data_IF_976563133613
#
_entry.id   IF_976563133613
#
_cell.length_a   1.000
_cell.length_b   1.000
_cell.length_c   1.000
_cell.angle_alpha   90.00
_cell.angle_beta   90.00
_cell.angle_gamma   90.00
#
_symmetry.space_group_name_H-M   'P 1'
#
loop_
_entity.id
_entity.type
_entity.pdbx_description
1 polymer ?
#
# COMPACT_ATOMS: atom_id res chain seq x y z
N UNK A 1 12.61 -8.04 21.66
CA UNK A 1 11.51 -6.80 22.14
C UNK A 1 10.76 -6.62 20.98
N UNK A 2 9.26 -6.20 20.97
CA UNK A 2 8.31 -6.31 19.81
C UNK A 2 8.27 -4.60 19.76
N UNK A 3 7.29 -4.03 18.67
CA UNK A 3 7.13 -2.73 18.84
C UNK A 3 6.04 -2.13 19.89
N UNK A 4 6.28 -0.95 20.35
CA UNK A 4 5.14 -0.58 21.44
C UNK A 4 3.68 -0.44 20.70
N UNK A 5 2.37 -1.42 20.48
CA UNK A 5 1.28 -1.27 20.31
C UNK A 5 0.32 -0.30 20.72
N UNK A 6 0.11 0.85 19.81
CA UNK A 6 -0.74 2.41 19.66
C UNK A 6 -2.04 1.57 19.15
N UNK A 7 -3.38 2.18 19.92
CA UNK A 7 -4.29 2.07 19.14
C UNK A 7 -4.90 2.98 18.40
N UNK A 8 -6.10 2.89 17.65
CA UNK A 8 -5.80 3.67 16.73
C UNK A 8 -6.22 5.33 16.83
N UNK A 9 -7.00 5.56 17.71
CA UNK A 9 -6.94 6.74 18.25
C UNK A 9 -5.98 7.61 18.83
N UNK A 10 -5.26 6.56 19.02
CA UNK A 10 -3.88 7.27 19.81
C UNK A 10 -2.68 7.72 18.74
N UNK A 11 -2.88 6.16 17.52
CA UNK A 11 -2.07 6.59 16.04
C UNK A 11 -2.42 7.76 15.75
N UNK A 12 -3.67 8.24 15.10
CA UNK A 12 -4.37 9.39 14.93
C UNK A 12 -3.74 11.04 15.66
N UNK A 13 -3.50 10.78 16.85
CA UNK A 13 -2.92 11.91 17.85
C UNK A 13 -1.40 11.92 17.49
N UNK A 14 -0.83 10.82 16.85
CA UNK A 14 0.63 10.83 16.76
C UNK A 14 0.53 11.66 15.22
N UNK A 15 0.07 11.16 14.33
CA UNK A 15 -0.24 11.80 12.84
C UNK A 15 -0.59 13.27 12.86
N UNK A 16 -1.02 13.83 13.50
CA UNK A 16 -1.61 15.05 14.09
C UNK A 16 -0.65 15.70 14.64
N UNK A 17 0.33 15.15 15.47
CA UNK A 17 1.93 16.09 16.12
C UNK A 17 2.92 15.92 14.85
N UNK A 18 3.02 14.73 13.74
CA UNK A 18 3.91 14.54 12.74
C UNK A 18 3.40 15.93 11.86
N UNK A 19 2.11 16.05 11.77
CA UNK A 19 1.74 16.89 10.67
C UNK A 19 2.47 18.43 11.48
N UNK A 20 2.05 18.65 12.32
CA UNK A 20 2.59 19.91 12.95
C UNK A 20 4.01 20.31 12.76
N UNK A 21 5.15 19.28 12.78
CA UNK A 21 6.46 19.36 12.48
C UNK A 21 7.19 19.76 11.37
N UNK A 22 6.14 18.91 10.57
CA UNK A 22 6.65 19.12 8.83
C UNK A 22 6.37 20.94 8.22
N UNK A 23 5.29 21.29 9.35
CA UNK A 23 5.35 22.75 8.76
C UNK A 23 6.45 23.62 8.79
N UNK A 24 7.13 24.37 8.06
CA UNK A 24 8.22 25.19 8.42
C UNK A 24 7.70 26.44 9.06
N UNK A 25 7.81 26.21 10.32
CA UNK A 25 7.79 28.05 10.95
C UNK A 25 9.31 28.52 11.15
N UNK A 26 8.25 29.67 10.40
CA UNK A 26 9.30 31.06 10.29
C UNK A 26 9.39 31.56 11.77
N UNK A 27 10.84 31.42 12.60
CA UNK A 27 11.50 32.15 13.41
C UNK A 27 10.66 31.70 15.01
N UNK A 28 10.83 30.83 15.22
CA UNK A 28 11.29 31.21 16.64
C UNK A 28 11.88 30.44 17.44
N UNK A 29 13.39 30.63 17.86
CA UNK A 29 14.05 30.49 18.57
C UNK A 29 14.21 29.77 20.25
N UNK A 30 13.33 28.85 20.96
CA UNK A 30 13.36 28.55 21.88
C UNK A 30 12.26 27.06 21.99
N UNK A 31 12.89 25.77 21.78
CA UNK A 31 12.31 24.63 22.43
C UNK A 31 12.76 23.26 21.30
N UNK A 32 14.06 23.37 20.83
CA UNK A 32 14.31 21.56 20.14
C UNK A 32 14.75 20.61 21.09
N UNK A 33 13.68 20.14 21.86
CA UNK A 33 13.69 18.63 21.81
C UNK A 33 13.48 17.95 20.76
N UNK A 34 14.53 17.96 19.79
CA UNK A 34 14.82 17.54 18.30
C UNK A 34 14.65 15.95 17.91
N UNK A 35 13.57 15.58 18.21
CA UNK A 35 12.82 14.10 18.34
C UNK A 35 12.24 14.08 16.85
N UNK A 36 12.30 13.08 16.02
CA UNK A 36 12.41 12.77 14.57
C UNK A 36 10.88 11.99 14.94
N UNK A 37 10.03 12.11 13.97
CA UNK A 37 8.81 11.16 13.90
C UNK A 37 8.64 10.44 12.86
N UNK A 38 9.25 9.39 12.63
CA UNK A 38 9.12 8.57 10.98
C UNK A 38 7.88 8.13 11.12
N UNK A 39 7.11 8.19 10.01
CA UNK A 39 5.58 7.38 9.45
C UNK A 39 6.13 6.58 8.56
N UNK A 40 6.18 5.20 8.71
CA UNK A 40 6.99 3.35 8.10
C UNK A 40 5.91 2.97 7.68
N UNK A 41 5.47 2.75 6.07
CA UNK A 41 4.30 1.81 5.61
C UNK A 41 5.06 0.35 5.17
N UNK A 42 5.16 -0.60 6.19
CA UNK A 42 5.96 -2.17 5.50
C UNK A 42 5.54 -3.11 4.96
N UNK A 43 4.61 -2.37 4.20
CA UNK A 43 3.52 -2.83 3.20
C UNK A 43 4.42 -3.37 2.07
N UNK A 44 4.11 -4.15 0.94
CA UNK A 44 4.75 -3.96 -0.21
C UNK A 44 4.48 -2.92 -0.99
N UNK A 45 5.45 -2.20 -2.09
CA UNK A 45 4.91 -1.22 -3.37
C UNK A 45 3.74 -1.15 -3.83
N UNK A 46 2.61 -2.23 -4.33
CA UNK A 46 1.50 -2.29 -5.04
C UNK A 46 0.33 -2.36 -4.15
N UNK A 47 0.57 -2.17 -2.54
CA UNK A 47 -0.31 -1.55 -1.58
C UNK A 47 0.08 -0.34 -1.39
N UNK A 48 0.80 -0.39 -1.20
CA UNK A 48 1.21 1.58 -1.04
C UNK A 48 1.12 2.49 -2.59
N UNK A 49 1.14 1.96 -3.41
CA UNK A 49 0.65 2.56 -5.11
C UNK A 49 -0.80 3.16 -4.64
N UNK A 50 -1.55 1.95 -3.85
CA UNK A 50 -3.47 2.46 -4.26
C UNK A 50 -3.70 3.14 -2.60
N UNK A 51 -2.65 3.21 -1.79
CA UNK A 51 -3.08 3.85 -0.57
C UNK A 51 -2.55 4.25 0.59
N UNK A 52 -2.18 4.80 1.54
CA UNK A 52 -1.27 5.03 2.22
C UNK A 52 -1.31 6.22 3.00
N UNK A 53 -0.56 6.48 4.38
CA UNK A 53 -0.96 7.84 5.52
C UNK A 53 0.19 9.00 4.99
N UNK A 54 -0.50 10.15 4.89
CA UNK A 54 0.37 10.78 3.94
C UNK A 54 1.66 11.48 4.98
N UNK A 55 2.42 11.96 4.14
CA UNK A 55 4.15 11.66 4.62
C UNK A 55 4.72 10.45 4.99
N UNK A 56 4.05 9.17 5.23
CA UNK A 56 4.55 7.77 5.01
C UNK A 56 5.74 7.85 4.43
N UNK A 57 7.00 7.49 4.87
CA UNK A 57 8.08 6.84 3.68
C UNK A 57 8.21 5.13 3.91
N UNK A 58 8.54 4.30 2.76
CA UNK A 58 8.68 3.10 2.98
C UNK A 58 9.83 2.50 2.24
N UNK A 59 10.43 1.62 3.00
CA UNK A 59 11.81 1.24 2.52
C UNK A 59 12.56 0.68 1.48
N UNK A 60 12.98 0.61 0.88
CA UNK A 60 13.24 0.07 -0.47
C UNK A 60 13.58 -1.14 -0.46
N UNK A 61 12.28 -1.77 -0.30
CA UNK A 61 12.27 -3.07 -0.15
C UNK A 61 10.73 -3.53 -0.77
N UNK A 62 10.78 -4.12 -1.86
CA UNK A 62 9.76 -4.09 -2.72
C UNK A 62 8.90 -5.54 -1.80
N UNK A 63 9.46 -6.33 -1.47
CA UNK A 63 8.65 -7.29 -0.86
C UNK A 63 9.36 -8.18 0.18
N UNK A 64 8.19 -7.69 1.32
CA UNK A 64 8.24 -8.50 2.53
C UNK A 64 9.08 -9.99 2.84
N UNK A 65 8.84 -10.76 2.10
CA UNK A 65 9.34 -12.41 1.85
C UNK A 65 10.82 -12.16 1.51
N UNK A 66 11.02 -10.83 1.02
CA UNK A 66 12.85 -11.08 0.44
C UNK A 66 13.67 -10.98 1.49
N UNK A 67 14.52 -11.78 1.63
CA UNK A 67 15.57 -12.30 2.44
C UNK A 67 16.23 -11.21 3.02
N UNK A 68 16.68 -9.77 2.54
CA UNK A 68 16.87 -8.44 2.77
C UNK A 68 15.68 -7.53 3.43
N UNK A 69 14.51 -8.00 4.00
CA UNK A 69 13.58 -7.11 4.15
C UNK A 69 14.27 -6.07 5.15
N UNK A 70 14.30 -5.18 5.38
CA UNK A 70 15.06 -4.25 6.12
C UNK A 70 16.52 -4.73 6.59
N UNK A 71 17.40 -4.99 5.37
CA UNK A 71 18.34 -5.21 5.53
C UNK A 71 19.35 -4.59 4.62
N UNK A 72 18.71 -3.70 3.73
CA UNK A 72 19.43 -2.82 2.81
C UNK A 72 20.13 -1.34 3.46
N UNK A 73 21.02 -1.45 3.22
CA UNK A 73 22.45 -0.21 3.87
C UNK A 73 22.27 0.69 2.44
N UNK A 74 21.26 0.90 1.52
CA UNK A 74 21.55 2.07 0.46
C UNK A 74 20.83 3.05 1.09
N UNK A 75 21.80 3.97 0.39
CA UNK A 75 21.99 5.66 1.16
C UNK A 75 20.66 6.20 0.89
N UNK A 76 19.52 5.37 -0.37
CA UNK A 76 18.08 5.85 -0.07
C UNK A 76 16.78 5.25 0.58
N UNK A 77 17.26 4.12 1.86
CA UNK A 77 16.41 3.86 2.37
C UNK A 77 16.08 4.48 3.38
N UNK A 78 15.16 5.21 4.20
CA UNK A 78 14.39 6.17 4.81
C UNK A 78 15.03 5.89 5.83
N UNK A 79 16.03 4.76 6.65
CA UNK A 79 15.84 4.36 8.48
C UNK A 79 17.79 4.87 7.90
N UNK A 80 18.38 5.30 7.04
CA UNK A 80 19.73 5.59 6.73
C UNK A 80 19.90 7.11 7.58
N UNK A 81 21.51 6.99 8.09
CA UNK A 81 21.50 8.59 8.76
C UNK A 81 20.69 8.70 10.20
N UNK A 82 19.72 8.24 10.44
CA UNK A 82 18.87 8.44 11.48
C UNK A 82 19.26 8.36 12.96
N UNK A 83 19.25 9.23 13.97
CA UNK A 83 19.39 9.28 15.20
C UNK A 83 18.95 8.51 15.97
N UNK A 84 19.09 6.80 16.13
CA UNK A 84 18.38 5.74 16.77
C UNK A 84 17.66 5.46 17.88
N UNK A 85 18.17 6.86 19.08
CA UNK A 85 17.59 7.34 19.83
C UNK A 85 16.69 8.45 19.89
N UNK A 86 16.55 9.27 19.21
CA UNK A 86 15.94 10.22 18.70
C UNK A 86 14.53 10.04 17.94
N UNK A 87 15.35 9.37 17.02
CA UNK A 87 13.79 8.99 16.44
C UNK A 87 12.67 7.89 17.00
N UNK A 88 11.48 8.53 16.81
CA UNK A 88 9.98 7.71 17.24
C UNK A 88 9.46 7.04 15.46
N UNK A 89 9.31 5.55 15.53
CA UNK A 89 9.35 5.10 14.13
C UNK A 89 7.88 4.53 14.66
N UNK A 90 7.23 4.97 13.69
CA UNK A 90 5.48 4.59 13.59
C UNK A 90 5.70 3.90 12.10
N UNK A 91 5.57 2.35 12.62
CA UNK A 91 5.18 1.46 11.74
C UNK A 91 4.02 0.51 11.77
N UNK A 92 2.82 0.67 10.30
CA UNK A 92 1.66 -0.08 9.78
C UNK A 92 1.99 -1.00 8.88
N UNK A 93 0.57 -1.74 8.82
CA UNK A 93 0.85 -2.61 7.69
C UNK A 93 -1.16 -2.89 8.25
N UNK A 94 -1.15 -3.56 6.49
CA UNK A 94 -3.05 -3.83 6.65
C UNK A 94 -3.02 -4.40 8.26
N UNK A 95 -2.70 -5.53 8.49
CA UNK A 95 -3.39 -6.09 10.48
C UNK A 95 -2.47 -6.57 11.05
N UNK A 96 -1.42 -5.71 11.14
CA UNK A 96 0.15 -5.74 12.20
C UNK A 96 0.90 -6.82 12.24
N UNK A 97 0.83 -7.87 11.38
CA UNK A 97 0.99 -9.22 11.31
C UNK A 97 3.09 -8.68 10.85
N UNK A 98 3.05 -7.78 9.61
CA UNK A 98 4.45 -7.61 8.94
C UNK A 98 5.26 -6.82 10.40
N UNK A 99 4.87 -5.52 10.94
CA UNK A 99 5.61 -5.09 12.05
C UNK A 99 5.66 -5.07 13.01
N UNK A 100 5.12 -6.46 13.42
CA UNK A 100 6.00 -7.06 14.60
C UNK A 100 7.54 -7.66 14.08
N UNK A 101 7.31 -8.64 13.11
CA UNK A 101 8.59 -9.15 12.38
C UNK A 101 9.31 -7.68 11.77
N UNK A 102 9.44 -6.94 11.34
CA UNK A 102 10.06 -5.61 11.01
C UNK A 102 10.41 -5.06 12.78
N UNK A 103 9.52 -4.77 13.43
CA UNK A 103 10.21 -4.02 14.90
C UNK A 103 11.44 -4.76 15.42
N UNK A 104 11.10 -6.11 15.10
CA UNK A 104 12.43 -7.15 15.72
C UNK A 104 14.18 -6.65 14.82
N UNK A 105 13.64 -6.28 13.45
CA UNK A 105 15.15 -5.82 12.85
C UNK A 105 15.18 -4.70 13.18
N UNK A 106 14.35 -3.95 13.32
CA UNK A 106 15.02 -2.19 13.74
C UNK A 106 15.62 -2.40 15.14
N UNK A 107 14.98 -2.72 16.37
CA UNK A 107 15.58 -3.02 17.09
C UNK A 107 17.57 -3.79 17.33
N UNK A 108 17.61 -4.66 16.17
CA UNK A 108 18.73 -5.45 16.44
C UNK A 108 19.76 -4.00 15.25
N UNK A 109 18.88 -3.34 14.73
CA UNK A 109 19.74 -2.01 14.17
C UNK A 109 19.90 -1.10 15.38
N UNK A 110 19.46 -1.19 16.45
CA UNK A 110 19.38 0.14 17.50
C UNK A 110 18.56 0.93 17.57
N UNK A 111 17.31 0.77 16.76
CA UNK A 111 16.26 1.85 17.00
C UNK A 111 15.70 1.37 18.43
N UNK A 112 15.31 2.75 19.24
CA UNK A 112 14.63 2.25 20.72
C UNK A 112 13.13 2.95 20.62
N UNK A 113 12.96 3.51 20.07
CA UNK A 113 11.06 3.98 20.09
C UNK A 113 10.76 3.48 18.56
N UNK A 114 10.28 2.15 19.23
CA UNK A 114 9.42 1.46 17.78
C UNK A 114 7.61 1.72 18.38
N UNK A 115 7.42 1.80 17.46
CA UNK A 115 5.46 2.05 17.64
C UNK A 115 5.17 1.07 16.18
N UNK A 116 3.62 0.35 16.40
CA UNK A 116 3.14 0.25 15.57
C UNK A 116 1.44 0.27 15.64
N UNK A 117 0.95 0.37 14.50
CA UNK A 117 -0.59 0.70 14.55
C UNK A 117 -1.36 -0.83 15.44
N UNK A 118 -2.28 -1.11 16.03
CA UNK A 118 -2.97 -2.16 16.84
C UNK A 118 -3.81 -2.43 15.69
N UNK A 119 -3.76 -3.97 15.29
CA UNK A 119 -5.01 -4.26 14.38
C UNK A 119 -4.57 -3.44 13.37
N UNK A 120 -3.34 -2.87 12.64
CA UNK A 120 -2.97 -2.20 11.55
C UNK A 120 -4.29 -1.49 10.83
N UNK A 121 -3.80 -1.12 9.47
CA UNK A 121 -4.71 -0.25 8.80
C UNK A 121 -6.33 -0.57 8.84
N UNK A 122 -6.99 -1.66 8.49
CA UNK A 122 -8.28 -2.33 8.35
C UNK A 122 -8.85 -1.79 9.54
N UNK A 123 -8.43 -2.19 10.92
CA UNK A 123 -8.74 -1.64 12.14
C UNK A 123 -8.38 -0.14 12.15
N UNK A 124 -7.50 0.60 11.88
CA UNK A 124 -7.81 2.23 11.98
C UNK A 124 -9.13 2.58 10.87
N UNK A 125 -8.94 2.78 9.57
CA UNK A 125 -10.41 2.72 9.01
C UNK A 125 -11.84 2.40 9.73
N UNK A 126 -11.59 1.25 10.47
CA UNK A 126 -13.27 1.30 10.78
C UNK A 126 -13.61 1.88 12.31
N UNK A 127 -12.34 2.07 12.86
CA UNK A 127 -12.43 3.12 14.29
C UNK A 127 -12.55 4.59 13.83
N UNK A 128 -11.07 5.26 13.07
CA UNK A 128 -10.77 6.25 13.19
C UNK A 128 -11.80 7.08 11.91
N UNK A 129 -12.29 6.71 10.71
CA UNK A 129 -12.39 6.59 9.49
C UNK A 129 -10.67 6.69 8.52
N UNK A 130 -10.57 7.84 7.19
CA UNK A 130 -9.92 7.98 6.60
C UNK A 130 -8.77 8.80 6.99
N UNK A 131 -8.95 9.78 8.36
CA UNK A 131 -8.24 10.61 8.86
C UNK A 131 -6.50 10.44 9.08
N UNK A 132 -6.00 11.06 8.00
CA UNK A 132 -4.63 11.42 7.62
C UNK A 132 -3.88 9.86 6.48
N UNK A 133 -5.08 9.14 5.87
CA UNK A 133 -4.89 8.18 4.68
C UNK A 133 -5.75 8.53 3.56
N UNK A 134 -4.92 8.37 2.07
CA UNK A 134 -4.78 8.85 1.47
C UNK A 134 -5.66 7.35 0.28
N UNK A 135 -5.83 7.81 -0.62
CA UNK A 135 -6.07 6.62 -1.52
C UNK A 135 -7.38 5.44 -1.22
N UNK A 136 -7.21 4.48 -1.62
CA UNK A 136 -8.03 2.74 -1.05
C UNK A 136 -6.91 1.73 -0.39
N UNK A 137 -7.40 0.98 0.26
CA UNK A 137 -7.00 0.23 1.04
C UNK A 137 -6.82 -1.04 0.51
N UNK A 138 -5.46 -1.58 0.13
CA UNK A 138 -5.74 -2.89 -0.47
C UNK A 138 -5.81 -4.00 -0.45
N UNK A 139 -6.55 -4.99 -0.84
CA UNK A 139 -7.26 -6.17 -0.26
C UNK A 139 -6.29 -7.31 -1.03
N UNK A 140 -6.59 -8.53 -0.14
CA UNK A 140 -6.13 -9.53 -1.15
C UNK A 140 -6.60 -10.60 -1.05
N UNK A 141 -8.00 -10.11 -2.38
CA UNK A 141 -8.99 -10.60 -2.86
C UNK A 141 -9.17 -10.16 -4.46
N UNK A 142 -10.24 -10.97 -4.74
CA UNK A 142 -10.67 -10.06 -6.39
C UNK A 142 -10.42 -8.46 -6.33
N UNK A 143 -10.83 -7.81 -5.38
CA UNK A 143 -11.54 -6.52 -5.45
C UNK A 143 -9.99 -5.87 -5.70
N UNK A 144 -9.01 -6.28 -5.09
CA UNK A 144 -7.76 -5.46 -5.04
C UNK A 144 -7.72 -4.44 -4.19
N UNK A 145 -8.77 -3.67 -4.07
CA UNK A 145 -8.91 -2.67 -3.26
C UNK A 145 -10.14 -2.13 -2.96
N UNK A 146 -10.61 -1.56 -2.06
CA UNK A 146 -11.81 -0.82 -1.27
C UNK A 146 -11.10 0.22 -1.03
N UNK A 147 -12.50 1.60 -1.24
CA UNK A 147 -12.48 3.08 -0.54
C UNK A 147 -12.22 3.09 1.27
N UNK A 148 -11.72 3.93 1.63
CA UNK A 148 -11.72 3.94 3.10
C UNK A 148 -13.35 3.73 3.41
N UNK A 149 -14.52 4.37 2.91
CA UNK A 149 -15.84 4.41 3.23
C UNK A 149 -16.48 2.78 3.25
N UNK A 150 -16.09 1.67 2.99
CA UNK A 150 -16.35 0.09 3.45
C UNK A 150 -15.91 -0.01 4.54
N UNK A 151 -14.43 0.57 5.04
CA UNK A 151 -14.06 0.16 6.58
C UNK A 151 -15.00 0.70 7.37
N UNK A 152 -15.77 1.36 7.35
CA UNK A 152 -16.86 1.92 7.89
C UNK A 152 -18.07 0.83 8.94
N UNK A 153 -18.03 1.00 10.20
CA UNK A 153 -19.60 0.44 10.65
C UNK A 153 -20.63 1.51 9.81
N UNK A 154 -21.64 0.10 9.79
CA UNK A 154 -23.40 0.99 9.92
C UNK A 154 -23.21 1.51 11.12
N UNK A 155 -22.73 3.34 10.44
CA UNK A 155 -23.55 3.77 11.38
C UNK A 155 -24.84 4.51 11.57
N UNK A 156 -25.57 5.21 12.12
CA UNK A 156 -26.66 5.90 12.21
C UNK A 156 -26.93 7.10 11.17
N UNK A 157 -28.28 7.14 10.13
CA UNK A 157 -28.17 8.09 9.02
C UNK A 157 -27.66 9.71 9.84
N UNK A 158 -28.02 10.02 11.29
CA UNK A 158 -27.81 11.27 11.78
C UNK A 158 -25.74 11.45 11.39
N UNK A 159 -25.40 10.26 11.85
CA UNK A 159 -23.65 10.17 12.06
C UNK A 159 -23.41 10.24 10.21
N UNK A 160 -23.83 9.55 9.71
CA UNK A 160 -23.38 9.21 7.85
C UNK A 160 -24.21 10.84 7.51
N UNK A 161 -24.73 11.30 7.64
CA UNK A 161 -24.88 12.94 6.95
C UNK A 161 -24.07 13.69 7.86
N UNK A 162 -23.35 13.87 8.78
CA UNK A 162 -22.36 14.52 9.48
C UNK A 162 -21.20 14.34 8.95
N UNK A 163 -20.74 13.01 8.97
CA UNK A 163 -19.49 12.37 8.04
C UNK A 163 -19.41 12.72 6.36
N UNK A 164 -20.85 12.45 6.11
CA UNK A 164 -20.64 12.68 4.19
C UNK A 164 -20.43 14.52 4.03
N UNK A 165 -20.60 15.23 5.17
CA UNK A 165 -20.70 16.58 5.00
C UNK A 165 -18.67 17.23 4.66
N UNK A 166 -17.99 15.86 5.57
CA UNK A 166 -16.77 15.77 5.38
C UNK A 166 -15.91 14.50 4.81
N UNK A 167 -16.53 14.60 3.78
CA UNK A 167 -15.59 14.14 2.40
C UNK A 167 -14.54 15.08 2.28
N UNK A 168 -13.60 15.32 2.93
CA UNK A 168 -12.26 15.51 2.43
C UNK A 168 -11.73 15.03 1.08
N UNK A 169 -12.08 15.66 -0.30
CA UNK A 169 -11.35 15.42 -1.51
C UNK A 169 -10.64 14.08 -1.37
N UNK A 170 -11.18 12.91 -1.49
CA UNK A 170 -10.26 11.92 -1.65
C UNK A 170 -8.97 11.84 -2.29
N UNK A 171 -7.75 11.56 -1.75
CA UNK A 171 -6.62 12.44 -1.92
C UNK A 171 -5.71 11.41 -2.69
N UNK A 172 -6.27 11.69 -4.38
CA UNK A 172 -5.69 10.46 -5.25
C UNK A 172 -4.38 10.27 -5.53
N UNK A 173 -3.66 8.94 -5.41
CA UNK A 173 -2.65 8.49 -5.16
C UNK A 173 -2.10 7.84 -6.12
N UNK A 174 -3.15 7.57 -7.38
CA UNK A 174 -2.63 6.48 -8.49
C UNK A 174 -2.07 6.98 -9.33
N UNK A 175 -1.14 6.38 -9.65
CA UNK A 175 -0.41 7.15 -10.56
C UNK A 175 0.41 5.15 -11.70
N UNK A 176 0.43 5.99 -13.09
CA UNK A 176 0.46 4.52 -13.89
C UNK A 176 1.96 3.94 -13.77
N UNK A 177 2.08 2.81 -13.39
CA UNK A 177 3.66 2.62 -13.39
C UNK A 177 4.64 2.75 -14.92
N UNK A 178 3.44 2.62 -15.82
CA UNK A 178 4.45 3.20 -17.15
C UNK A 178 4.62 4.03 -17.91
N UNK A 179 3.63 5.51 -17.30
CA UNK A 179 3.90 6.76 -17.67
C UNK A 179 3.84 7.84 -16.98
N UNK A 180 3.70 7.35 -15.67
CA UNK A 180 3.47 8.20 -14.68
C UNK A 180 2.26 9.18 -14.39
N UNK A 181 1.47 8.78 -14.69
CA UNK A 181 0.09 9.87 -15.53
C UNK A 181 -1.09 9.47 -14.29
N UNK A 182 -1.58 9.90 -13.72
CA UNK A 182 -2.64 10.04 -13.51
C UNK A 182 -3.78 8.98 -13.36
N UNK A 183 -4.27 7.50 -12.64
CA UNK A 183 -4.99 6.74 -13.07
C UNK A 183 -6.53 6.62 -13.02
N UNK A 184 -7.42 6.76 -13.84
CA UNK A 184 -8.59 7.09 -12.96
C UNK A 184 -9.37 6.08 -12.23
N UNK A 185 -8.65 4.78 -11.78
CA UNK A 185 -8.91 3.83 -10.86
C UNK A 185 -7.74 2.91 -10.75
N UNK A 186 -7.97 2.87 -8.85
CA UNK A 186 -6.51 2.46 -8.13
C UNK A 186 -7.15 0.61 -8.40
N UNK A 187 -6.89 0.39 -9.93
CA UNK A 187 -7.07 -1.09 -10.06
C UNK A 187 -5.67 -1.70 -10.66
N UNK A 188 -5.03 -3.04 -10.01
CA UNK A 188 -3.97 -3.36 -10.43
C UNK A 188 -4.21 -4.42 -11.27
N UNK A 189 -3.11 -4.71 -11.86
CA UNK A 189 -3.24 -5.89 -12.90
C UNK A 189 -1.54 -6.62 -13.22
N UNK A 190 -1.74 -8.11 -13.59
CA UNK A 190 -0.59 -8.39 -13.72
C UNK A 190 0.15 -8.38 -14.55
N UNK A 191 1.27 -8.24 -14.86
CA UNK A 191 2.04 -7.75 -16.28
C UNK A 191 1.73 -9.37 -16.90
N UNK A 192 1.53 -8.76 -18.46
CA UNK A 192 1.15 -10.25 -19.48
C UNK A 192 2.05 -11.30 -19.39
N UNK A 193 3.27 -10.76 -19.48
CA UNK A 193 4.58 -11.54 -19.27
C UNK A 193 4.42 -12.81 -18.02
N UNK A 194 4.39 -14.26 -18.46
CA UNK A 194 3.95 -14.74 -17.40
C UNK A 194 5.30 -14.89 -16.37
N UNK A 195 6.65 -14.49 -16.85
CA UNK A 195 7.72 -14.87 -15.91
C UNK A 195 7.85 -13.51 -15.01
N UNK A 196 7.83 -12.45 -15.56
CA UNK A 196 7.50 -11.21 -14.93
C UNK A 196 6.50 -11.42 -13.69
N UNK A 197 5.15 -11.15 -14.10
CA UNK A 197 3.82 -11.52 -13.46
C UNK A 197 3.70 -10.24 -12.16
N UNK A 198 4.58 -9.14 -12.42
CA UNK A 198 4.39 -8.45 -11.57
C UNK A 198 3.17 -7.53 -11.70
N UNK A 199 2.34 -7.45 -10.18
CA UNK A 199 1.14 -6.41 -9.90
C UNK A 199 1.57 -4.97 -10.26
N UNK A 200 0.47 -4.30 -10.72
CA UNK A 200 1.16 -3.02 -11.05
C UNK A 200 -0.08 -2.06 -11.67
N UNK A 201 -0.10 -0.76 -10.90
CA UNK A 201 -1.16 0.31 -11.69
C UNK A 201 -0.78 0.31 -13.05
N UNK A 202 -1.92 0.62 -13.96
CA UNK A 202 -2.38 1.16 -15.41
C UNK A 202 -3.05 1.98 -16.02
N UNK A 203 -3.04 2.69 -16.29
CA UNK A 203 -3.59 3.54 -17.37
C UNK A 203 -4.12 2.89 -18.32
N UNK A 204 -5.06 2.99 -19.09
CA UNK A 204 -5.71 2.20 -20.68
C UNK A 204 -4.67 2.45 -21.58
N UNK A 205 -4.64 3.58 -21.48
CA UNK A 205 -3.49 3.72 -22.58
C UNK A 205 -2.43 2.74 -22.67
N UNK A 206 -1.39 2.85 -21.64
CA UNK A 206 -0.29 2.18 -21.33
C UNK A 206 -0.94 0.60 -21.43
N UNK A 207 -1.66 0.49 -20.94
CA UNK A 207 -2.59 -1.21 -20.99
C UNK A 207 -2.76 -1.72 -22.35
N UNK A 208 -3.22 -1.19 -23.55
CA UNK A 208 -3.67 -1.13 -24.60
C UNK A 208 -1.93 -1.33 -25.40
N UNK A 209 -1.44 -0.56 -25.42
CA UNK A 209 0.34 -0.13 -26.02
C UNK A 209 1.01 -1.21 -25.84
N UNK A 210 1.18 -1.86 -24.31
CA UNK A 210 1.94 -2.72 -23.22
C UNK A 210 1.28 -3.96 -23.67
N UNK A 211 -0.08 -3.97 -24.13
CA UNK A 211 -0.70 -5.38 -24.69
C UNK A 211 -0.46 -6.34 -23.15
N UNK A 212 -0.83 -5.39 -22.57
CA UNK A 212 -0.82 -5.72 -20.73
C UNK A 212 -0.04 -6.22 -20.05
N UNK A 213 1.39 -5.55 -20.65
CA UNK A 213 2.85 -5.72 -19.98
C UNK A 213 3.33 -4.29 -19.57
N UNK A 214 4.17 -4.68 -18.07
CA UNK A 214 4.82 -3.35 -17.62
C UNK A 214 5.69 -2.60 -17.91
N UNK A 215 6.04 -3.18 -19.39
CA UNK A 215 7.46 -2.06 -19.97
C UNK A 215 7.60 -3.02 -21.44
N UNK A 216 8.00 -2.67 -22.34
CA UNK A 216 8.43 -3.05 -23.53
C UNK A 216 9.24 -4.38 -23.53
N UNK A 217 10.00 -4.90 -22.88
CA UNK A 217 10.86 -6.06 -22.54
C UNK A 217 9.92 -7.05 -22.25
N UNK A 218 9.04 -6.65 -21.62
CA UNK A 218 8.38 -7.86 -20.82
C UNK A 218 7.36 -7.83 -22.13
N UNK A 219 6.70 -7.21 -23.04
CA UNK A 219 5.85 -7.03 -24.20
C UNK A 219 6.61 -7.53 -25.33
N UNK A 220 8.22 -7.78 -25.05
CA UNK A 220 8.90 -8.72 -26.26
C UNK A 220 9.13 -10.15 -25.67
N UNK A 221 8.69 -10.52 -24.51
CA UNK A 221 8.94 -11.93 -23.69
C UNK A 221 8.01 -13.01 -24.38
N UNK A 222 8.81 -14.23 -24.72
CA UNK A 222 8.23 -15.12 -25.52
C UNK A 222 6.99 -15.74 -24.90
N UNK A 223 6.41 -15.90 -23.30
CA UNK A 223 5.77 -16.32 -22.91
C UNK A 223 4.70 -15.19 -22.42
N UNK A 224 3.91 -14.68 -23.53
CA UNK A 224 2.87 -13.76 -22.58
C UNK A 224 1.40 -14.46 -22.71
N UNK A 225 0.50 -13.70 -21.70
CA UNK A 225 -0.70 -13.68 -21.55
C UNK A 225 -1.49 -12.62 -22.61
N UNK A 226 -2.75 -13.11 -23.15
CA UNK A 226 -3.70 -12.23 -23.58
C UNK A 226 -4.06 -11.08 -23.12
N UNK A 227 -4.06 -9.71 -23.63
CA UNK A 227 -4.45 -8.37 -22.70
C UNK A 227 -5.61 -9.27 -22.55
N UNK A 228 -6.18 -8.59 -21.20
CA UNK A 228 -7.37 -9.21 -20.68
C UNK A 228 -8.78 -7.25 -20.63
N UNK A 229 -9.61 -7.90 -21.01
CA UNK A 229 -10.40 -6.89 -21.18
C UNK A 229 -10.89 -5.86 -19.80
N UNK A 230 -11.12 -4.85 -19.45
CA UNK A 230 -11.66 -4.13 -17.85
C UNK A 230 -11.30 -4.86 -17.13
N UNK A 231 -11.71 -5.42 -15.70
CA UNK A 231 -11.58 -5.57 -14.68
C UNK A 231 -11.06 -7.08 -14.57
N UNK A 232 -10.73 -8.01 -15.55
CA UNK A 232 -10.76 -9.68 -15.74
C UNK A 232 -9.14 -9.65 -14.99
N UNK A 233 -9.24 -10.51 -14.25
CA UNK A 233 -7.95 -11.17 -14.06
C UNK A 233 -7.42 -12.32 -14.67
N UNK A 234 -5.69 -12.26 -14.83
CA UNK A 234 -4.88 -13.79 -15.45
C UNK A 234 -5.33 -14.54 -14.27
N UNK A 235 -5.53 -16.10 -14.59
CA UNK A 235 -5.95 -17.85 -14.18
C UNK A 235 -4.85 -17.81 -13.31
N UNK A 236 -4.30 -18.79 -12.95
CA UNK A 236 -3.10 -19.28 -12.06
C UNK A 236 -2.12 -19.76 -13.77
N UNK A 237 -1.29 -19.38 -13.18
CA UNK A 237 0.06 -19.29 -14.27
C UNK A 237 -0.05 -20.63 -14.96
N UNK A 238 -0.51 -22.21 -14.76
CA UNK A 238 -0.40 -23.44 -15.41
C UNK A 238 -1.01 -23.42 -16.32
N UNK A 239 -2.28 -22.59 -16.21
CA UNK A 239 -3.77 -22.63 -17.58
C UNK A 239 -3.05 -21.91 -18.40
N UNK A 240 -1.60 -21.23 -18.40
CA UNK A 240 -1.44 -20.21 -19.38
C UNK A 240 -0.28 -21.30 -20.59
N UNK A 241 0.41 -22.15 -19.39
CA UNK A 241 1.34 -23.61 -19.86
C UNK A 241 1.44 -23.95 -21.14
N UNK A 242 0.29 -24.48 -21.71
CA UNK A 242 0.24 -25.01 -23.11
C UNK A 242 -0.47 -24.01 -24.29
N UNK A 243 -0.28 -23.41 -24.25
CA UNK A 243 -0.85 -21.86 -24.92
C UNK A 243 -2.66 -22.25 -24.99
N UNK A 244 -3.38 -22.55 -24.50
CA UNK A 244 -4.84 -23.30 -24.26
C UNK A 244 -5.66 -22.11 -24.09
N UNK A 245 -5.45 -20.55 -24.38
CA UNK A 245 -6.67 -19.94 -24.28
C UNK A 245 -5.88 -18.45 -25.56
N UNK A 246 -6.21 -19.11 -26.41
CA UNK A 246 -6.30 -17.55 -27.87
C UNK A 246 -7.73 -17.55 -27.43
N UNK A 247 -7.76 -16.05 -27.08
CA UNK A 247 -8.58 -14.96 -26.77
C UNK A 247 -9.51 -15.19 -27.82
N UNK A 248 -11.04 -16.22 -28.28
CA UNK A 248 -12.29 -15.68 -28.06
C UNK A 248 -13.14 -16.48 -27.17
N UNK A 249 -14.07 -15.96 -26.63
CA UNK A 249 -14.85 -16.49 -25.27
C UNK A 249 -15.66 -17.87 -25.33
N UNK A 250 -16.18 -18.53 -24.49
CA UNK A 250 -17.24 -19.42 -24.18
C UNK A 250 -17.53 -18.90 -22.75
N UNK A 251 -18.85 -18.31 -22.87
CA UNK A 251 -19.24 -18.25 -21.55
C UNK A 251 -19.54 -19.39 -20.93
N UNK A 252 -18.73 -19.76 -19.99
CA UNK A 252 -19.51 -20.85 -19.24
C UNK A 252 -19.61 -20.62 -17.64
N UNK A 253 -20.61 -20.85 -17.01
CA UNK A 253 -20.94 -20.73 -16.04
C UNK A 253 -20.18 -21.91 -15.00
N UNK A 254 -19.13 -21.38 -14.20
CA UNK A 254 -18.81 -21.87 -13.46
C UNK A 254 -18.58 -21.12 -11.62
N UNK A 255 -19.99 -20.94 -11.28
CA UNK A 255 -19.95 -20.35 -10.30
C UNK A 255 -20.39 -22.25 -9.56
N UNK A 256 -19.25 -21.96 -8.50
CA UNK A 256 -19.64 -23.16 -7.13
C UNK A 256 -18.50 -24.66 -7.73
N UNK A 257 -17.35 -24.95 -7.55
CA UNK A 257 -16.48 -25.82 -6.87
C UNK A 257 -15.09 -25.41 -6.23
N UNK A 258 -15.66 -25.54 -4.24
CA UNK A 258 -14.34 -26.00 -3.37
C UNK A 258 -12.75 -25.42 -3.40
N UNK A 259 -13.25 -24.77 -2.55
CA UNK A 259 -12.06 -24.74 -1.52
C UNK A 259 -11.45 -26.02 -1.06
N UNK A 260 -10.31 -25.79 -1.51
CA UNK A 260 -8.98 -26.51 -0.37
C UNK A 260 -7.86 -25.80 -0.72
#
# INVERSE_FOLDING_TARGET
MRATPLTPSKWKERLKAKACLDVPSSETPGDTSGRRLLLLDVRNGYEWDVGHFEGAERPNVDCFRSTSFGLSEEMSDPLNGLDKEKTDILMYCTGGIRCDVYSTILRKKGFRNLYTLEGGVSNYLKAEGPAGWVGNLFVFDGRLSLPPATFRRQLSQEEEAAGAAAVEKERWVGRCYSCGSEVVELRHRNCANIDCNRLYLCCGWCAEELAGCCCSDCKAAPRLRPLLPGHQRYLKWHVYRDGLLTAHGEDDDAADRGFY
#
